data_IF_505816914470
#
_entry.id   IF_505816914470
#
_cell.length_a   1.000
_cell.length_b   1.000
_cell.length_c   1.000
_cell.angle_alpha   90.00
_cell.angle_beta   90.00
_cell.angle_gamma   90.00
#
_symmetry.space_group_name_H-M   'P 1'
#
loop_
_entity.id
_entity.type
_entity.pdbx_description
1 polymer ?
#
# COMPACT_ATOMS: atom_id res chain seq x y z
N UNK A 1 -8.14 -32.36 5.80
CA UNK A 1 -7.16 -30.77 5.86
C UNK A 1 -7.54 -29.90 4.91
N UNK A 2 -8.05 -28.79 5.58
CA UNK A 2 -8.29 -27.40 4.78
C UNK A 2 -6.65 -27.08 4.76
N UNK A 3 -5.88 -26.98 4.04
CA UNK A 3 -4.90 -25.91 3.67
C UNK A 3 -5.48 -24.57 4.60
N UNK A 4 -4.51 -24.02 5.41
CA UNK A 4 -5.41 -22.15 5.14
C UNK A 4 -5.16 -21.65 4.06
N UNK A 5 -5.94 -21.01 3.69
CA UNK A 5 -6.59 -20.05 2.50
C UNK A 5 -5.29 -19.30 3.02
N UNK A 6 -4.14 -18.68 2.13
CA UNK A 6 -3.21 -17.89 2.15
C UNK A 6 -3.73 -16.13 2.02
N UNK A 7 -4.93 -16.45 2.27
CA UNK A 7 -5.33 -15.10 1.82
C UNK A 7 -6.08 -14.51 3.15
N UNK A 8 -6.22 -15.53 4.34
CA UNK A 8 -6.23 -14.33 5.84
C UNK A 8 -5.56 -13.59 6.28
N UNK A 9 -4.20 -13.93 5.71
CA UNK A 9 -3.49 -13.21 6.64
C UNK A 9 -2.67 -11.69 6.23
N UNK A 10 -2.96 -10.92 6.55
CA UNK A 10 -2.40 -9.35 6.10
C UNK A 10 -1.13 -9.23 5.50
N UNK A 11 -1.32 -8.91 4.20
CA UNK A 11 0.16 -9.01 2.89
C UNK A 11 0.66 -7.51 2.92
N UNK A 12 1.85 -7.33 3.70
CA UNK A 12 2.53 -5.98 3.60
C UNK A 12 2.90 -5.54 2.24
N UNK A 13 2.18 -4.35 1.60
CA UNK A 13 2.46 -4.06 0.06
C UNK A 13 3.35 -2.84 0.83
N UNK A 14 4.26 -2.09 -0.31
CA UNK A 14 4.70 -0.95 -0.87
C UNK A 14 4.27 -0.53 -1.63
N UNK A 15 3.76 0.42 -1.97
CA UNK A 15 2.95 0.87 -2.84
C UNK A 15 3.49 2.43 -3.73
N UNK A 16 4.35 2.98 -4.87
CA UNK A 16 4.86 3.92 -4.84
C UNK A 16 4.05 4.58 -6.21
N UNK A 17 3.82 6.03 -5.81
CA UNK A 17 3.09 7.08 -6.32
C UNK A 17 4.33 8.04 -6.76
N UNK A 18 3.77 8.74 -7.53
CA UNK A 18 4.76 9.99 -7.97
C UNK A 18 4.65 11.10 -7.20
N UNK A 19 5.42 11.94 -6.70
CA UNK A 19 5.30 12.92 -6.22
C UNK A 19 5.31 12.85 -4.69
N UNK A 20 4.94 13.56 -4.05
CA UNK A 20 5.14 14.05 -2.38
C UNK A 20 3.93 13.95 -1.93
N UNK A 21 3.35 13.18 -1.12
CA UNK A 21 1.70 13.30 -0.61
C UNK A 21 2.45 13.41 1.01
N UNK A 22 1.29 14.57 1.18
CA UNK A 22 1.56 14.83 2.48
C UNK A 22 0.94 13.79 3.59
N UNK A 23 2.05 13.49 4.49
CA UNK A 23 1.84 12.55 5.53
C UNK A 23 0.56 12.67 6.38
N UNK A 24 -0.36 13.39 6.42
CA UNK A 24 -1.50 13.46 7.24
C UNK A 24 -2.76 12.51 6.37
N UNK A 25 -2.26 12.46 5.40
CA UNK A 25 -2.83 11.53 3.71
C UNK A 25 -3.32 10.25 4.31
N UNK A 26 -1.90 9.98 6.02
CA UNK A 26 -1.75 8.26 6.36
C UNK A 26 -3.33 7.58 6.62
N UNK A 27 -4.36 8.37 7.27
CA UNK A 27 -5.86 7.93 7.70
C UNK A 27 -6.25 7.61 6.05
N UNK A 28 -6.13 8.05 5.58
CA UNK A 28 -6.95 8.23 4.07
C UNK A 28 -6.33 7.01 3.44
N UNK A 29 -5.26 6.50 3.37
CA UNK A 29 -4.56 5.18 2.97
C UNK A 29 -4.75 4.12 3.67
N UNK A 30 -5.83 4.05 4.13
CA UNK A 30 -5.81 2.83 5.00
C UNK A 30 -4.40 2.06 6.03
N UNK A 31 -4.58 3.59 6.80
CA UNK A 31 -3.51 4.20 8.11
C UNK A 31 -2.28 3.45 7.63
N UNK A 32 -1.78 3.26 5.94
CA UNK A 32 -0.30 3.00 5.65
C UNK A 32 0.67 4.04 6.00
N UNK A 33 1.81 3.85 5.88
CA UNK A 33 2.65 4.65 6.40
C UNK A 33 3.19 5.39 5.04
N UNK A 34 2.88 6.71 5.34
CA UNK A 34 4.18 7.91 3.93
C UNK A 34 5.34 7.95 4.17
N UNK A 35 6.02 7.88 2.93
CA UNK A 35 7.33 8.16 2.99
C UNK A 35 7.34 8.67 1.96
N UNK A 36 8.72 9.53 2.08
CA UNK A 36 9.40 10.31 0.71
C UNK A 36 10.55 9.88 0.29
N UNK A 37 10.65 9.22 -1.13
CA UNK A 37 11.79 8.59 -1.43
C UNK A 37 12.92 9.66 -2.18
N UNK A 38 14.25 9.68 -1.89
CA UNK A 38 15.24 10.21 -2.52
C UNK A 38 14.86 10.70 -4.20
N UNK A 39 13.96 9.95 -4.83
CA UNK A 39 13.47 10.76 -5.98
C UNK A 39 12.47 11.94 -6.39
N UNK A 40 11.83 11.89 -4.57
CA UNK A 40 10.88 12.92 -4.57
C UNK A 40 9.32 12.15 -4.72
N UNK A 41 9.34 10.60 -5.14
CA UNK A 41 7.87 9.96 -4.90
C UNK A 41 7.63 9.81 -3.55
N UNK A 42 6.17 9.56 -3.84
CA UNK A 42 6.10 8.59 -2.35
C UNK A 42 5.94 7.25 -2.30
N UNK A 43 6.12 6.35 -1.38
CA UNK A 43 5.70 5.16 -0.57
C UNK A 43 4.86 5.10 0.35
N UNK A 44 3.66 4.50 -0.20
CA UNK A 44 2.78 3.80 1.03
C UNK A 44 3.00 2.31 1.49
N UNK A 45 3.22 2.08 2.67
CA UNK A 45 3.94 0.94 3.20
C UNK A 45 3.01 0.54 4.34
N UNK A 46 2.54 -0.45 4.35
CA UNK A 46 2.19 -0.95 5.52
C UNK A 46 1.23 -2.22 5.16
N UNK A 47 0.11 -2.95 6.05
CA UNK A 47 -0.41 -4.25 6.20
C UNK A 47 -1.70 -3.99 5.46
N UNK A 48 -2.07 -4.57 3.97
CA UNK A 48 -3.42 -4.45 4.02
C UNK A 48 -4.45 -6.12 4.38
N UNK A 49 -5.69 -6.01 4.77
CA UNK A 49 -6.51 -6.67 5.04
C UNK A 49 -6.31 -8.32 4.21
N UNK A 50 -6.98 -7.42 3.13
CA UNK A 50 -6.67 -8.54 1.87
C UNK A 50 -7.20 -7.68 0.47
N UNK A 51 -7.41 -8.67 -0.82
CA UNK A 51 -6.83 -7.81 -1.79
C UNK A 51 -8.11 -6.46 -2.45
N UNK A 52 -9.34 -7.02 -1.25
CA UNK A 52 -10.16 -5.67 -1.64
C UNK A 52 -9.68 -4.21 -1.56
N UNK A 53 -8.92 -4.35 -0.25
CA UNK A 53 -8.60 -3.14 0.49
C UNK A 53 -6.98 -2.84 -0.30
N UNK A 54 -6.56 -3.58 -1.16
CA UNK A 54 -5.27 -3.41 -2.19
C UNK A 54 -6.25 -2.50 -3.37
N UNK A 55 -7.53 -3.41 -3.98
CA UNK A 55 -8.06 -2.54 -5.06
C UNK A 55 -8.73 -1.34 -4.77
N UNK A 56 -9.11 -0.94 -3.53
CA UNK A 56 -10.11 0.45 -3.20
C UNK A 56 -8.79 1.40 -2.81
N UNK A 57 -7.61 0.74 -2.31
CA UNK A 57 -6.28 1.90 -2.02
C UNK A 57 -6.17 2.14 -3.86
N UNK A 58 -5.73 1.58 -4.70
CA UNK A 58 -5.60 1.60 -5.86
C UNK A 58 -6.74 2.59 -6.55
N UNK A 59 -8.16 2.13 -6.17
CA UNK A 59 -8.89 3.10 -6.97
C UNK A 59 -9.14 4.75 -6.32
N UNK A 60 -8.99 5.03 -5.22
CA UNK A 60 -8.16 6.35 -4.61
C UNK A 60 -7.27 7.06 -5.16
N UNK A 61 -6.11 6.19 -5.31
CA UNK A 61 -4.66 6.92 -6.36
C UNK A 61 -5.34 7.03 -7.30
N UNK A 62 -5.97 6.69 -8.39
CA UNK A 62 -6.59 6.46 -9.90
C UNK A 62 -7.42 7.97 -9.41
N UNK A 63 -8.44 8.55 -8.46
CA UNK A 63 -9.14 9.09 -8.71
C UNK A 63 -8.57 10.45 -8.30
N UNK A 64 -7.42 10.59 -7.58
CA UNK A 64 -6.96 11.61 -7.16
C UNK A 64 -5.88 12.45 -8.09
N UNK A 65 -5.95 11.60 -9.44
CA UNK A 65 -5.20 11.43 -10.66
C UNK A 65 -3.65 11.39 -10.51
N UNK A 66 -3.78 10.73 -9.14
CA UNK A 66 -1.92 10.17 -8.82
C UNK A 66 -1.47 9.38 -9.55
N UNK A 67 -0.34 9.45 -10.59
CA UNK A 67 0.60 8.21 -11.14
C UNK A 67 0.98 7.39 -10.40
N UNK A 68 0.47 6.20 -10.57
CA UNK A 68 1.25 4.87 -9.99
C UNK A 68 2.18 4.18 -10.49
N UNK A 69 3.60 4.70 -10.08
CA UNK A 69 4.78 3.99 -10.69
C UNK A 69 5.12 2.31 -10.36
N UNK A 70 4.97 1.55 -8.73
CA UNK A 70 5.04 0.48 -8.97
C UNK A 70 4.07 -0.49 -7.81
N UNK A 71 3.66 -1.12 -7.75
CA UNK A 71 3.09 -1.88 -6.32
C UNK A 71 4.01 -3.36 -6.32
N UNK A 72 4.88 -3.24 -5.19
CA UNK A 72 5.46 -4.65 -4.23
C UNK A 72 5.00 -4.95 -2.81
N UNK A 73 4.35 -6.39 -3.67
CA UNK A 73 3.96 -7.76 -2.58
C UNK A 73 5.27 -7.28 -1.62
N UNK A 74 5.31 -7.12 0.10
CA UNK A 74 6.55 -7.27 0.71
C UNK A 74 6.65 -8.85 1.24
N UNK A 75 7.95 -9.27 1.49
CA UNK A 75 7.82 -10.42 2.53
C UNK A 75 7.07 -10.19 3.72
N UNK A 76 6.43 -11.46 4.24
CA UNK A 76 5.77 -11.08 5.99
C UNK A 76 6.94 -11.11 6.66
N UNK A 77 7.31 -10.32 7.20
CA UNK A 77 7.74 -10.22 8.66
C UNK A 77 8.28 -11.30 9.36
N UNK A 78 9.49 -12.19 9.36
CA UNK A 78 9.27 -13.91 9.80
C UNK A 78 10.70 -13.27 10.96
N UNK A 79 9.52 -12.63 11.87
CA UNK A 79 10.54 -12.37 13.26
C UNK A 79 11.57 -13.92 13.35
#
# INVERSE_FOLDING_TARGET
MERPRLADAPVYYQIRVQGMLDPHWSAWFEGLTIVHDAGGDTLLIGPLADQAALYGLLHRIRDLGMVLLAITRLPAHSA
#
